data_IF_136271795486
#
_entry.id   IF_136271795486
#
_cell.length_a   1.000
_cell.length_b   1.000
_cell.length_c   1.000
_cell.angle_alpha   90.00
_cell.angle_beta   90.00
_cell.angle_gamma   90.00
#
_symmetry.space_group_name_H-M   'P 1'
#
loop_
_entity.id
_entity.type
_entity.pdbx_description
1 polymer ?
#
# COMPACT_ATOMS: atom_id res chain seq x y z
N UNK A 1 8.34 -1.25 -10.83
CA UNK A 1 6.94 -0.83 -10.83
C UNK A 1 7.28 1.13 -11.37
N UNK A 2 6.19 1.41 -12.08
CA UNK A 2 6.92 2.49 -12.37
C UNK A 2 6.50 4.27 -11.36
N UNK A 3 6.99 5.15 -11.72
CA UNK A 3 6.91 6.44 -10.68
C UNK A 3 5.41 6.92 -10.53
N UNK A 4 4.42 6.55 -11.82
CA UNK A 4 3.37 6.71 -11.48
C UNK A 4 2.19 6.17 -10.52
N UNK A 5 2.56 4.88 -10.50
CA UNK A 5 1.84 3.52 -10.06
C UNK A 5 2.16 3.94 -8.38
N UNK A 6 3.71 4.16 -7.93
CA UNK A 6 3.95 4.96 -6.79
C UNK A 6 3.23 5.62 -5.63
N UNK A 7 3.27 6.67 -7.03
CA UNK A 7 2.68 8.38 -6.60
C UNK A 7 1.05 7.92 -6.24
N UNK A 8 0.58 7.03 -7.28
CA UNK A 8 -0.70 6.78 -6.80
C UNK A 8 -1.34 6.37 -5.22
N UNK A 9 -0.28 4.91 -5.11
CA UNK A 9 -0.43 4.36 -3.96
C UNK A 9 -0.41 4.83 -2.93
N UNK A 10 0.51 6.18 -2.69
CA UNK A 10 1.12 7.10 -1.56
C UNK A 10 -0.21 7.99 -1.45
N UNK A 11 -0.51 8.43 -2.41
CA UNK A 11 -1.68 9.73 -2.53
C UNK A 11 -3.34 8.61 -1.77
N UNK A 12 -3.29 7.62 -2.01
CA UNK A 12 -4.68 6.99 -1.85
C UNK A 12 -4.40 6.58 -0.26
N UNK A 13 -2.97 6.00 0.29
CA UNK A 13 -2.53 5.87 1.44
C UNK A 13 -3.08 7.06 2.27
N UNK A 14 -2.30 7.86 1.78
CA UNK A 14 -2.50 9.17 2.34
C UNK A 14 -4.00 10.03 2.87
N UNK A 15 -4.98 9.73 1.61
CA UNK A 15 -6.28 10.05 1.49
C UNK A 15 -6.96 8.65 2.90
N UNK A 16 -6.52 8.25 2.82
CA UNK A 16 -7.29 6.65 3.83
C UNK A 16 -6.60 7.11 5.46
N UNK A 17 -5.17 7.39 5.75
CA UNK A 17 -4.86 7.47 7.00
C UNK A 17 -4.28 8.66 7.55
N UNK A 18 -3.94 9.60 6.69
CA UNK A 18 -3.61 11.45 6.51
C UNK A 18 -2.44 11.09 6.12
N UNK A 19 -2.12 12.87 6.14
CA UNK A 19 -0.99 12.95 5.26
C UNK A 19 0.55 12.78 6.21
N UNK A 20 0.36 12.14 7.43
CA UNK A 20 1.43 11.84 7.81
C UNK A 20 1.99 10.78 7.71
N UNK A 21 1.13 9.01 7.31
CA UNK A 21 1.89 8.39 6.68
C UNK A 21 2.58 8.30 5.70
N UNK A 22 2.76 9.62 4.97
CA UNK A 22 3.69 9.75 3.75
C UNK A 22 5.06 9.68 4.60
N UNK A 23 5.33 10.28 5.31
CA UNK A 23 6.79 10.02 6.06
C UNK A 23 7.00 8.73 6.54
N UNK A 24 5.73 7.76 6.92
CA UNK A 24 6.00 6.45 7.17
C UNK A 24 6.97 5.65 5.54
N UNK A 25 6.54 6.33 4.77
CA UNK A 25 6.38 5.28 3.57
C UNK A 25 7.59 5.90 3.00
N UNK A 26 8.87 5.78 3.48
CA UNK A 26 9.61 6.47 3.39
C UNK A 26 10.65 4.94 2.63
N UNK A 27 10.74 4.46 1.82
CA UNK A 27 11.17 3.61 0.89
C UNK A 27 10.65 2.97 -0.10
N UNK A 28 11.15 1.43 -0.25
CA UNK A 28 10.84 0.59 -1.59
C UNK A 28 9.19 0.29 -1.46
N UNK A 29 8.46 0.73 -2.08
CA UNK A 29 7.60 0.02 -1.99
C UNK A 29 7.25 -1.10 -3.30
N UNK A 30 6.82 -2.51 -2.95
CA UNK A 30 6.47 -3.50 -3.88
C UNK A 30 5.13 -3.38 -4.04
N UNK A 31 4.68 -4.37 -4.65
CA UNK A 31 3.16 -4.20 -4.71
C UNK A 31 2.88 -5.68 -5.02
N UNK A 32 1.91 -6.38 -4.38
CA UNK A 32 1.66 -7.82 -4.79
C UNK A 32 0.17 -7.93 -5.54
N UNK A 33 -0.60 -8.48 -6.73
CA UNK A 33 -1.57 -8.56 -7.65
C UNK A 33 -1.90 -9.71 -7.49
N UNK A 34 -3.14 -10.21 -7.17
CA UNK A 34 -3.39 -11.05 -7.45
C UNK A 34 -3.44 -12.12 -8.53
N UNK A 35 -4.35 -13.14 -9.06
CA UNK A 35 -4.52 -14.10 -9.98
C UNK A 35 -5.46 -13.39 -11.16
N UNK A 36 -6.72 -12.36 -10.00
CA UNK A 36 -7.52 -11.48 -10.81
C UNK A 36 -7.22 -10.09 -11.91
N UNK A 37 -5.91 -9.95 -11.41
CA UNK A 37 -5.16 -8.60 -11.39
C UNK A 37 -5.34 -7.47 -10.24
N UNK A 38 -6.19 -7.89 -9.57
CA UNK A 38 -6.30 -6.79 -7.94
C UNK A 38 -5.16 -6.70 -7.11
N UNK A 39 -5.54 -5.40 -6.80
CA UNK A 39 -3.92 -5.03 -5.81
C UNK A 39 -4.29 -5.87 -4.68
N UNK A 40 -3.56 -6.83 -4.06
CA UNK A 40 -3.74 -7.41 -2.86
C UNK A 40 -3.00 -7.23 -1.58
N UNK A 41 -1.54 -6.86 -1.40
CA UNK A 41 -0.69 -6.86 -1.18
C UNK A 41 0.28 -5.48 -1.18
N UNK A 42 0.80 -4.69 0.08
CA UNK A 42 1.42 -3.59 -0.19
C UNK A 42 3.03 -3.88 0.90
N UNK A 43 4.08 -4.07 0.33
CA UNK A 43 5.35 -4.21 1.18
C UNK A 43 6.17 -2.81 0.98
N UNK A 44 7.03 -2.72 2.56
CA UNK A 44 7.69 -1.60 2.63
C UNK A 44 9.29 -2.36 2.84
N UNK A 45 10.19 -2.32 2.00
CA UNK A 45 11.10 -2.25 2.55
C UNK A 45 11.29 -3.60 2.81
N UNK A 46 10.34 -4.51 1.99
CA UNK A 46 10.40 -5.99 2.31
C UNK A 46 9.41 -6.38 3.52
N UNK A 47 8.84 -5.59 4.05
CA UNK A 47 7.62 -5.74 5.41
C UNK A 47 6.60 -5.68 4.92
N UNK A 48 5.74 -6.61 4.73
CA UNK A 48 3.98 -6.57 4.34
C UNK A 48 3.71 -5.38 5.53
N UNK A 49 3.31 -4.24 4.93
CA UNK A 49 2.15 -3.29 5.33
C UNK A 49 0.91 -3.23 5.72
N UNK A 50 0.38 -3.37 4.35
CA UNK A 50 -0.84 -3.37 4.00
C UNK A 50 -1.73 -4.77 3.06
N UNK A 51 -2.70 -5.09 3.64
CA UNK A 51 -3.28 -5.72 2.99
C UNK A 51 -4.58 -5.47 2.45
N UNK A 52 -4.97 -5.53 1.16
CA UNK A 52 -5.97 -5.14 0.62
C UNK A 52 -7.34 -5.63 0.47
N UNK A 53 -8.25 -5.34 1.09
CA UNK A 53 -9.47 -5.99 1.43
C UNK A 53 -10.33 -6.51 -0.02
N UNK A 54 -10.72 -7.78 -0.14
CA UNK A 54 -11.04 -8.25 -1.65
C UNK A 54 -13.25 -7.15 -1.88
N UNK A 55 -13.76 -6.80 -0.83
CA UNK A 55 -14.70 -6.64 -0.83
C UNK A 55 -15.01 -5.11 -1.60
N UNK A 56 -13.70 -4.16 -0.92
CA UNK A 56 -14.12 -2.84 -1.40
C UNK A 56 -12.79 -2.29 -1.47
N UNK A 57 -11.64 -2.77 -1.98
CA UNK A 57 -10.37 -2.18 -2.24
C UNK A 57 -9.66 -1.31 -0.58
N UNK A 58 -9.93 -1.62 0.60
CA UNK A 58 -9.45 -0.85 1.62
C UNK A 58 -8.15 -1.20 1.98
N UNK A 59 -6.95 -0.66 2.15
CA UNK A 59 -5.91 -0.89 2.40
C UNK A 59 -5.94 -1.19 4.32
N UNK A 60 -5.87 -2.68 4.37
CA UNK A 60 -5.82 -2.99 5.78
C UNK A 60 -4.58 -2.73 6.47
N UNK A 61 -4.04 -2.20 8.00
CA UNK A 61 -3.00 -2.09 8.09
C UNK A 61 -2.55 -3.90 9.02
N UNK A 62 -1.21 -4.35 8.76
CA UNK A 62 -0.92 -4.96 9.17
C UNK A 62 -0.08 -4.80 10.94
N UNK A 63 0.79 -5.28 11.31
CA UNK A 63 1.58 -5.20 12.34
C UNK A 63 2.56 -4.32 12.47
N UNK A 64 3.06 -4.66 11.14
CA UNK A 64 4.74 -3.92 10.60
C UNK A 64 3.85 -2.61 9.84
N UNK A 65 2.39 -2.09 9.92
CA UNK A 65 1.94 -1.10 8.85
C UNK A 65 1.44 -0.25 10.33
N UNK A 66 1.08 -0.76 11.11
CA UNK A 66 0.78 0.39 12.53
C UNK A 66 1.58 1.09 13.21
#
# INVERSE_FOLDING_TARGET
MDQLTNDIIRGVLSYIYGQDILNRLNGRLRIEVGSTGGLRRIYLNDKLIFVIRASDGYALPTMDGA
#
